data_IF_088472666705
#
_entry.id   IF_088472666705
#
_cell.length_a   1.000
_cell.length_b   1.000
_cell.length_c   1.000
_cell.angle_alpha   90.00
_cell.angle_beta   90.00
_cell.angle_gamma   90.00
#
_symmetry.space_group_name_H-M   'P 1'
#
loop_
_entity.id
_entity.type
_entity.pdbx_description
1 polymer ?
#
# COMPACT_ATOMS: atom_id res chain seq x y z
N UNK A 1 -5.50 82.62 -7.98
CA UNK A 1 -4.83 82.01 -6.90
C UNK A 1 -5.83 80.89 -6.78
N UNK A 2 -4.85 79.77 -6.48
CA UNK A 2 -5.28 78.23 -5.80
C UNK A 2 -6.01 77.88 -6.11
N UNK A 3 -6.54 76.59 -5.85
CA UNK A 3 -6.34 75.11 -6.18
C UNK A 3 -7.29 74.58 -6.68
N UNK A 4 -7.07 73.16 -7.47
CA UNK A 4 -6.10 72.15 -6.96
C UNK A 4 -7.16 70.53 -6.76
N UNK A 5 -7.15 70.30 -7.88
CA UNK A 5 -7.75 69.22 -8.55
C UNK A 5 -7.20 67.45 -7.66
N UNK A 6 -7.71 67.32 -7.34
CA UNK A 6 -7.70 66.27 -6.21
C UNK A 6 -8.10 64.88 -6.99
N UNK A 7 -6.62 63.96 -6.95
CA UNK A 7 -6.48 62.66 -7.97
C UNK A 7 -6.97 61.92 -6.63
N UNK A 8 -7.87 60.64 -7.02
CA UNK A 8 -7.72 59.24 -6.60
C UNK A 8 -6.18 58.57 -5.91
N UNK A 9 -6.04 58.95 -5.34
CA UNK A 9 -4.71 57.56 -4.66
C UNK A 9 -5.08 56.51 -4.62
N UNK A 10 -5.55 55.04 -5.57
CA UNK A 10 -5.41 54.16 -5.14
C UNK A 10 -4.44 53.68 -4.01
N UNK A 11 -4.81 53.45 -3.09
CA UNK A 11 -3.74 52.83 -1.99
C UNK A 11 -3.97 50.89 -2.16
N UNK A 12 -2.67 50.82 -2.93
CA UNK A 12 -2.60 49.19 -3.27
C UNK A 12 -2.09 48.92 -2.14
N UNK A 13 -2.88 48.55 -0.51
CA UNK A 13 -2.06 47.89 0.57
C UNK A 13 -1.20 46.47 -0.15
N UNK A 14 -0.06 46.47 0.32
CA UNK A 14 0.34 44.92 0.57
C UNK A 14 -0.29 44.07 1.40
N UNK A 15 -0.85 42.87 1.30
CA UNK A 15 -1.41 41.69 1.94
C UNK A 15 -0.93 41.30 2.85
N UNK A 16 -1.05 41.81 4.20
CA UNK A 16 -0.87 41.30 5.33
C UNK A 16 -1.01 40.11 5.40
N UNK A 17 0.49 39.27 5.35
CA UNK A 17 0.53 38.16 5.54
C UNK A 17 -0.15 37.24 6.30
N UNK A 18 -1.16 36.51 5.92
CA UNK A 18 -1.46 35.48 6.30
C UNK A 18 -0.85 34.16 6.54
N UNK A 19 -0.13 34.28 7.58
CA UNK A 19 0.33 32.26 8.19
C UNK A 19 -0.32 31.57 7.97
N UNK A 20 -0.64 30.84 7.14
CA UNK A 20 -1.86 29.62 6.59
C UNK A 20 -0.60 28.72 7.20
N UNK A 21 -0.87 28.26 8.67
CA UNK A 21 -0.76 26.77 9.10
C UNK A 21 0.45 26.22 8.29
N UNK A 22 1.51 26.06 8.07
CA UNK A 22 2.34 25.18 8.19
C UNK A 22 1.51 23.50 8.00
N UNK A 23 0.88 22.94 7.15
CA UNK A 23 0.17 21.60 7.18
C UNK A 23 1.36 21.16 6.91
N UNK A 24 1.91 19.84 8.08
CA UNK A 24 2.84 19.18 8.03
C UNK A 24 2.18 18.26 6.71
N UNK A 25 2.17 18.46 5.37
CA UNK A 25 2.10 17.54 4.27
C UNK A 25 4.07 17.98 4.31
N UNK A 26 4.88 16.97 4.86
CA UNK A 26 5.56 16.33 4.54
C UNK A 26 5.43 15.50 3.23
N UNK A 27 5.75 15.77 1.90
CA UNK A 27 4.81 15.70 0.85
C UNK A 27 5.81 14.17 1.06
N UNK A 28 5.17 12.98 0.41
CA UNK A 28 5.21 12.04 0.01
C UNK A 28 5.33 12.33 -1.63
N UNK A 29 6.95 12.30 -1.65
CA UNK A 29 7.64 12.59 -2.89
C UNK A 29 6.82 11.22 -3.82
N UNK A 30 6.60 11.82 -5.33
CA UNK A 30 5.55 10.91 -6.12
C UNK A 30 6.99 9.32 -5.96
N UNK A 31 8.41 10.31 -6.05
CA UNK A 31 9.34 8.94 -5.86
C UNK A 31 9.38 8.29 -4.35
N UNK A 32 8.77 8.63 -3.51
CA UNK A 32 8.66 8.24 -2.23
C UNK A 32 7.31 7.00 -2.33
N UNK A 33 6.38 7.75 -2.74
CA UNK A 33 5.23 6.87 -2.92
C UNK A 33 5.52 5.18 -3.52
N UNK A 34 6.21 5.97 -5.20
CA UNK A 34 6.96 4.62 -5.89
C UNK A 34 7.60 3.88 -5.11
N UNK A 35 8.80 4.14 -4.07
CA UNK A 35 9.07 3.32 -3.46
C UNK A 35 8.27 2.44 -2.20
N UNK A 36 7.55 3.58 -1.67
CA UNK A 36 6.58 2.64 -0.39
C UNK A 36 5.95 1.53 -1.64
N UNK A 37 5.29 1.58 -2.56
CA UNK A 37 4.40 0.89 -3.04
C UNK A 37 5.05 -0.24 -3.46
N UNK A 38 6.20 -0.39 -3.87
CA UNK A 38 6.85 -0.77 -4.25
C UNK A 38 7.26 -2.31 -2.41
N UNK A 39 7.68 -1.92 -1.89
CA UNK A 39 8.12 -2.23 -0.32
C UNK A 39 7.04 -2.80 0.19
N UNK A 40 5.72 -2.02 -0.05
CA UNK A 40 4.32 -2.71 0.45
C UNK A 40 3.92 -3.86 -0.28
N UNK A 41 4.32 -3.92 -1.84
CA UNK A 41 4.44 -5.19 -2.55
C UNK A 41 4.77 -6.46 -2.47
N UNK A 42 6.37 -6.33 -1.64
CA UNK A 42 7.32 -6.77 -1.41
C UNK A 42 7.08 -7.45 0.15
N UNK A 43 6.98 -6.81 0.69
CA UNK A 43 6.32 -7.44 1.95
C UNK A 43 4.94 -7.87 2.12
N UNK A 44 3.72 -7.41 1.45
CA UNK A 44 2.64 -8.65 1.23
C UNK A 44 2.91 -9.85 0.64
N UNK A 45 3.81 -9.69 -0.35
CA UNK A 45 4.57 -11.05 -0.99
C UNK A 45 5.13 -12.09 -0.31
N UNK A 46 5.99 -11.69 0.69
CA UNK A 46 7.10 -12.28 1.63
C UNK A 46 5.91 -12.76 2.90
N UNK A 47 5.04 -11.98 3.19
CA UNK A 47 3.65 -12.43 3.90
C UNK A 47 2.66 -14.06 3.09
N UNK A 48 2.84 -13.42 2.26
CA UNK A 48 1.90 -14.69 1.47
C UNK A 48 2.99 -16.06 1.46
N UNK A 49 3.89 -15.77 1.36
CA UNK A 49 5.25 -17.32 1.11
C UNK A 49 5.45 -17.82 2.58
N UNK A 50 5.50 -17.15 3.54
CA UNK A 50 5.38 -17.42 4.59
C UNK A 50 4.15 -18.10 5.19
N UNK A 51 3.15 -17.68 5.59
CA UNK A 51 2.14 -18.34 5.10
C UNK A 51 1.74 -19.92 4.23
N UNK A 52 2.44 -19.54 3.12
CA UNK A 52 2.02 -21.12 2.18
C UNK A 52 3.11 -21.72 2.55
N UNK A 53 4.25 -21.52 3.43
CA UNK A 53 5.11 -22.29 3.72
C UNK A 53 4.80 -22.74 5.16
N UNK A 54 4.15 -22.40 5.92
CA UNK A 54 3.77 -22.93 7.17
C UNK A 54 2.66 -24.01 7.13
N UNK A 55 1.92 -23.39 6.07
CA UNK A 55 0.43 -24.66 6.08
C UNK A 55 0.23 -25.48 5.23
N UNK A 56 1.66 -25.12 4.00
CA UNK A 56 1.69 -26.41 3.10
C UNK A 56 2.90 -27.53 3.56
N UNK A 57 3.70 -26.66 4.55
CA UNK A 57 4.34 -27.99 5.41
C UNK A 57 4.09 -28.58 6.36
N UNK A 58 2.81 -28.31 7.39
CA UNK A 58 2.34 -28.66 7.97
C UNK A 58 1.17 -29.81 7.27
N UNK A 59 0.43 -29.47 6.01
CA UNK A 59 -0.13 -30.57 5.48
C UNK A 59 0.54 -31.33 4.29
N UNK A 60 1.65 -31.29 3.77
CA UNK A 60 2.24 -31.98 2.79
C UNK A 60 3.70 -32.98 3.47
N UNK A 61 4.36 -32.37 4.09
CA UNK A 61 5.93 -32.79 4.59
C UNK A 61 5.53 -33.36 6.24
N UNK A 62 5.33 -34.72 6.05
CA UNK A 62 4.96 -35.70 7.14
C UNK A 62 6.39 -35.93 8.17
N UNK A 63 7.34 -36.10 7.42
CA UNK A 63 8.91 -36.68 7.59
C UNK A 63 9.96 -35.49 6.69
N UNK A 64 10.22 -34.87 7.60
CA UNK A 64 11.16 -33.86 7.29
C UNK A 64 12.62 -34.15 6.87
N UNK A 65 13.30 -34.39 5.65
CA UNK A 65 14.44 -34.60 5.55
C UNK A 65 15.15 -33.61 4.46
N UNK A 66 16.02 -33.70 4.12
CA UNK A 66 17.12 -32.96 3.01
C UNK A 66 16.74 -32.48 1.58
N UNK A 67 15.76 -33.53 1.30
CA UNK A 67 14.66 -33.30 0.02
C UNK A 67 13.60 -34.16 0.61
N UNK A 68 12.72 -33.20 -0.56
CA UNK A 68 11.36 -33.38 -1.02
C UNK A 68 11.10 -35.05 -1.84
N UNK A 69 10.21 -35.48 -1.63
CA UNK A 69 10.07 -36.52 -1.84
C UNK A 69 9.11 -36.71 -3.12
N UNK A 70 8.48 -37.19 -4.13
CA UNK A 70 7.42 -36.96 -5.52
C UNK A 70 6.50 -37.00 -5.11
N UNK A 71 6.10 -37.62 -4.09
CA UNK A 71 4.43 -37.07 -3.37
C UNK A 71 4.50 -35.86 -3.02
N UNK A 72 5.46 -35.38 -1.89
CA UNK A 72 5.60 -33.97 -1.32
C UNK A 72 5.69 -32.72 -1.94
N UNK A 73 6.38 -33.13 -3.57
CA UNK A 73 6.73 -32.01 -4.06
C UNK A 73 5.30 -31.40 -4.89
N UNK A 74 4.45 -33.12 -5.15
CA UNK A 74 3.14 -33.19 -5.41
C UNK A 74 2.02 -32.07 -4.82
N UNK A 75 2.37 -32.48 -3.52
CA UNK A 75 1.28 -32.40 -2.58
C UNK A 75 1.35 -30.77 -2.37
N UNK A 76 2.76 -30.24 -2.39
CA UNK A 76 3.13 -28.87 -2.07
C UNK A 76 2.83 -27.99 -3.27
N UNK A 77 3.05 -28.17 -4.52
CA UNK A 77 2.70 -27.38 -5.87
C UNK A 77 0.72 -27.70 -5.41
N UNK A 78 0.07 -28.53 -5.15
CA UNK A 78 -1.47 -28.38 -5.45
C UNK A 78 -2.06 -27.24 -4.23
N UNK A 79 -0.98 -27.76 -3.11
CA UNK A 79 -1.30 -26.92 -1.57
C UNK A 79 -1.65 -25.56 -1.92
N UNK A 80 -0.26 -24.78 -2.76
CA UNK A 80 0.13 -23.51 -2.88
C UNK A 80 -1.21 -22.58 -3.91
N UNK A 81 -1.72 -23.67 -4.73
CA UNK A 81 -2.33 -23.65 -5.96
C UNK A 81 -3.96 -23.64 -5.23
N UNK A 82 -4.25 -24.29 -4.43
CA UNK A 82 -5.71 -24.71 -3.52
C UNK A 82 -5.42 -23.11 -3.09
N UNK A 83 -4.57 -23.16 -1.98
CA UNK A 83 -4.55 -21.72 -0.35
C UNK A 83 -5.04 -20.17 -1.43
N UNK A 84 -4.31 -20.37 -2.44
CA UNK A 84 -4.74 -19.09 -3.08
C UNK A 84 -6.22 -18.65 -3.87
N UNK A 85 -5.91 -19.87 -4.52
CA UNK A 85 -7.78 -19.76 -4.88
C UNK A 85 -8.65 -20.09 -3.63
N UNK A 86 -8.65 -20.30 -2.62
CA UNK A 86 -9.43 -19.90 -1.90
C UNK A 86 -9.51 -19.15 -0.74
N UNK A 87 -8.04 -18.34 -0.91
CA UNK A 87 -8.23 -17.32 -0.39
C UNK A 87 -8.82 -16.11 -1.62
N UNK A 88 -8.43 -16.30 -2.32
CA UNK A 88 -9.83 -15.68 -3.68
C UNK A 88 -10.85 -15.59 -3.34
N UNK A 89 -11.79 -17.08 -2.96
CA UNK A 89 -13.04 -17.20 -2.97
C UNK A 89 -13.33 -16.29 -1.22
N UNK A 90 -12.94 -16.40 -0.52
CA UNK A 90 -12.97 -15.83 0.50
C UNK A 90 -13.34 -14.37 0.49
N UNK A 91 -12.00 -14.11 0.46
CA UNK A 91 -11.82 -12.10 -0.43
C UNK A 91 -13.27 -11.48 -1.15
N UNK A 92 -13.49 -12.57 -2.26
CA UNK A 92 -14.61 -11.91 -2.80
C UNK A 92 -15.84 -11.56 -1.99
N UNK A 93 -16.35 -13.55 -1.22
CA UNK A 93 -17.04 -13.04 -0.43
C UNK A 93 -17.45 -12.31 0.86
N UNK A 94 -15.97 -11.84 1.18
CA UNK A 94 -16.12 -10.54 2.30
C UNK A 94 -15.95 -9.65 1.72
N UNK A 95 -15.82 -9.24 0.27
CA UNK A 95 -16.37 -7.74 0.04
C UNK A 95 -17.54 -7.55 -0.63
N UNK A 96 -17.84 -8.94 -1.25
CA UNK A 96 -19.35 -8.72 -1.08
C UNK A 96 -20.50 -8.83 0.51
N UNK A 97 -19.72 -8.94 1.36
CA UNK A 97 -20.33 -8.50 2.91
C UNK A 97 -20.37 -7.14 3.04
N UNK A 98 -19.35 -7.03 2.94
CA UNK A 98 -19.10 -4.84 3.25
C UNK A 98 -19.59 -4.01 2.38
N UNK A 99 -20.57 -4.84 1.44
CA UNK A 99 -21.37 -3.60 0.49
C UNK A 99 -22.66 -3.71 1.08
#
# INVERSE_FOLDING_TARGET
>A
KTSGRSREYARTTPRARSRNRAKMSQGVTPEMQNFLEEEKRKAMFNEVVSKLADVCFDKCVTRPADSLDRYESACLSNCALRYLETGQVIMQRIGRMNQ
#
